data_IF_028558897259
#
_entry.id   IF_028558897259
#
_cell.length_a   1.000
_cell.length_b   1.000
_cell.length_c   1.000
_cell.angle_alpha   90.00
_cell.angle_beta   90.00
_cell.angle_gamma   90.00
#
_symmetry.space_group_name_H-M   'P 1'
#
loop_
_entity.id
_entity.type
_entity.pdbx_description
1 polymer ?
#
# COMPACT_ATOMS: atom_id res chain seq x y z
N UNK A 1 -16.34 -29.54 -23.51
CA UNK A 1 -16.59 -28.05 -23.96
C UNK A 1 -17.58 -27.64 -22.20
N UNK A 2 -17.48 -26.62 -21.06
CA UNK A 2 -16.63 -25.43 -21.93
C UNK A 2 -16.04 -24.79 -20.40
N UNK A 3 -15.15 -24.16 -20.80
CA UNK A 3 -14.12 -23.49 -20.59
C UNK A 3 -14.61 -22.32 -20.09
N UNK A 4 -14.97 -22.09 -18.39
CA UNK A 4 -15.62 -20.80 -17.92
C UNK A 4 -14.50 -20.17 -17.84
N UNK A 5 -14.24 -18.94 -18.57
CA UNK A 5 -13.38 -17.92 -18.09
C UNK A 5 -14.08 -17.04 -16.95
N UNK A 6 -13.52 -17.24 -15.94
CA UNK A 6 -13.35 -16.50 -15.18
C UNK A 6 -12.57 -15.16 -15.18
N UNK A 7 -13.31 -14.42 -15.63
CA UNK A 7 -12.62 -12.75 -15.35
C UNK A 7 -12.16 -12.05 -13.85
N UNK A 8 -11.69 -12.77 -13.35
CA UNK A 8 -11.96 -12.65 -11.73
C UNK A 8 -10.89 -11.16 -11.85
N UNK A 9 -11.64 -10.55 -11.17
CA UNK A 9 -10.90 -9.07 -10.85
C UNK A 9 -10.16 -9.32 -9.83
N UNK A 10 -8.94 -9.49 -9.72
CA UNK A 10 -7.59 -9.84 -8.80
C UNK A 10 -8.76 -9.83 -7.35
N UNK A 11 -8.19 -10.30 -6.22
CA UNK A 11 -8.28 -9.76 -5.08
C UNK A 11 -8.43 -8.60 -4.82
N UNK A 12 -9.64 -8.03 -4.14
CA UNK A 12 -9.14 -6.81 -3.49
C UNK A 12 -7.84 -6.99 -2.81
N UNK A 13 -7.37 -5.92 -2.59
CA UNK A 13 -6.06 -6.09 -1.47
C UNK A 13 -6.69 -5.89 0.30
N UNK A 14 -6.02 -7.51 0.77
CA UNK A 14 -6.65 -7.78 2.09
C UNK A 14 -6.33 -6.54 3.31
N UNK A 15 -5.64 -6.11 3.49
CA UNK A 15 -5.79 -4.92 4.47
C UNK A 15 -5.15 -3.62 3.23
N UNK A 16 -5.69 -2.59 3.74
CA UNK A 16 -5.82 -1.25 3.26
C UNK A 16 -4.94 -0.70 4.86
N UNK A 17 -4.14 0.42 5.03
CA UNK A 17 -3.69 1.05 6.36
C UNK A 17 -3.53 2.59 5.67
N UNK A 18 -4.08 3.44 6.43
CA UNK A 18 -3.99 5.00 5.80
C UNK A 18 -3.30 5.53 7.08
N UNK A 19 -1.97 6.39 6.46
CA UNK A 19 -1.25 6.77 7.42
C UNK A 19 -1.28 8.12 7.31
N UNK A 20 -1.47 9.08 8.34
CA UNK A 20 -1.14 10.66 8.41
C UNK A 20 -0.30 10.74 9.37
N UNK A 21 0.81 11.61 8.46
CA UNK A 21 2.19 12.34 9.13
C UNK A 21 1.73 13.39 9.84
N UNK A 22 2.40 13.33 10.84
CA UNK A 22 2.40 15.11 11.82
C UNK A 22 3.51 15.48 10.96
N UNK A 23 2.69 16.91 10.89
CA UNK A 23 2.77 18.20 10.28
C UNK A 23 4.79 18.20 10.11
N UNK A 24 5.33 18.45 9.00
CA UNK A 24 6.86 18.04 8.86
C UNK A 24 7.29 17.44 8.57
N UNK A 25 6.17 15.70 9.35
CA UNK A 25 7.18 14.63 8.91
C UNK A 25 6.95 13.81 7.74
N UNK A 26 6.55 14.57 7.04
CA UNK A 26 5.69 13.76 5.12
C UNK A 26 7.21 13.08 4.42
N UNK A 27 8.25 13.81 4.43
CA UNK A 27 9.21 12.95 3.79
C UNK A 27 10.02 11.37 5.14
N UNK A 28 9.92 11.84 5.79
CA UNK A 28 10.44 10.72 6.80
C UNK A 28 9.29 9.81 6.76
N UNK A 29 8.11 9.86 6.76
CA UNK A 29 6.92 8.88 6.94
C UNK A 29 7.49 8.35 5.39
N UNK A 30 7.56 8.84 4.62
CA UNK A 30 7.36 8.31 3.10
C UNK A 30 8.68 7.20 3.06
N UNK A 31 10.19 7.62 3.14
CA UNK A 31 11.11 7.09 4.00
C UNK A 31 11.10 5.34 4.36
N UNK A 32 9.77 5.74 5.72
CA UNK A 32 10.15 4.73 6.35
C UNK A 32 9.01 3.39 6.00
N UNK A 33 7.89 4.43 4.78
CA UNK A 33 7.26 2.94 3.99
C UNK A 33 8.16 2.47 3.17
N UNK A 34 9.19 3.23 2.58
CA UNK A 34 9.91 2.66 1.73
C UNK A 34 10.56 1.54 2.23
N UNK A 35 11.45 1.72 3.85
CA UNK A 35 12.01 0.54 4.21
C UNK A 35 11.44 -0.47 4.52
N UNK A 36 9.77 -0.37 5.27
CA UNK A 36 8.96 -1.70 5.59
C UNK A 36 8.65 -2.30 4.10
N UNK A 37 8.06 -1.52 3.20
CA UNK A 37 8.69 -2.45 1.92
C UNK A 37 9.41 -3.19 1.43
N UNK A 38 11.09 -2.70 1.66
CA UNK A 38 11.69 -3.55 1.55
C UNK A 38 12.08 -4.75 2.37
N UNK A 39 11.49 -4.53 3.35
CA UNK A 39 11.62 -5.49 4.90
C UNK A 39 10.67 -6.95 4.36
N UNK A 40 9.16 -5.95 4.19
CA UNK A 40 8.54 -7.16 3.66
C UNK A 40 8.81 -7.70 2.39
N UNK A 41 8.76 -7.34 1.56
CA UNK A 41 9.36 -8.40 0.19
C UNK A 41 10.75 -9.22 0.50
N UNK A 42 11.50 -8.94 1.60
CA UNK A 42 12.58 -10.11 1.99
C UNK A 42 12.33 -11.03 3.02
N UNK A 43 11.33 -10.57 4.01
CA UNK A 43 10.88 -11.51 5.23
C UNK A 43 9.28 -12.01 4.87
N UNK A 44 8.56 -11.49 4.27
CA UNK A 44 7.16 -11.72 4.40
C UNK A 44 7.16 -12.52 3.04
N UNK A 45 7.53 -13.78 2.30
CA UNK A 45 6.97 -14.37 0.89
C UNK A 45 6.17 -14.65 0.26
N UNK A 46 5.07 -14.38 1.48
CA UNK A 46 3.33 -14.31 1.07
C UNK A 46 2.42 -13.95 0.98
N UNK A 47 3.42 -12.18 1.33
CA UNK A 47 2.62 -10.73 0.72
C UNK A 47 3.10 -11.00 -0.63
N UNK A 48 1.94 -10.98 -1.49
CA UNK A 48 1.90 -10.95 -3.06
C UNK A 48 2.50 -9.76 -3.41
N UNK A 49 1.26 -8.81 -2.95
CA UNK A 49 1.78 -7.53 -3.10
C UNK A 49 1.90 -6.36 -2.00
N UNK A 50 2.94 -5.31 -1.88
CA UNK A 50 2.78 -4.19 -1.63
C UNK A 50 2.84 -3.00 -2.56
N UNK A 51 1.92 -1.84 -1.96
CA UNK A 51 1.90 -0.54 -2.66
C UNK A 51 1.38 0.68 -2.03
N UNK A 52 2.09 1.55 -1.91
CA UNK A 52 1.47 2.89 -1.23
C UNK A 52 1.07 4.17 -1.95
N UNK A 53 0.54 4.79 -1.80
CA UNK A 53 -0.64 5.85 -2.50
C UNK A 53 0.44 6.95 -1.70
N UNK A 54 0.55 7.71 -1.93
CA UNK A 54 0.37 9.64 -1.47
C UNK A 54 -0.72 10.48 -1.51
N UNK A 55 -2.20 10.85 -0.93
CA UNK A 55 -2.87 11.31 -1.56
C UNK A 55 -2.68 12.52 -1.14
N UNK A 56 -2.77 13.88 -2.39
CA UNK A 56 -2.99 14.75 -1.86
C UNK A 56 -4.16 15.24 -1.27
N UNK A 57 -4.56 15.84 -0.21
CA UNK A 57 -5.65 16.11 0.15
C UNK A 57 -5.54 18.15 0.02
N UNK A 58 -6.30 19.02 -0.10
CA UNK A 58 -6.77 20.66 -0.41
C UNK A 58 -6.36 21.19 0.88
N UNK A 59 -6.78 20.42 1.73
CA UNK A 59 -6.10 21.27 3.66
C UNK A 59 -5.08 20.34 4.22
N UNK A 60 -3.63 20.90 3.78
CA UNK A 60 -2.85 21.04 4.48
C UNK A 60 -2.04 19.43 5.01
N UNK A 61 -2.63 17.65 4.81
CA UNK A 61 -2.44 16.86 5.38
C UNK A 61 -2.14 15.98 4.26
N UNK A 62 -1.04 15.68 4.18
CA UNK A 62 -0.39 14.57 3.12
C UNK A 62 -1.12 13.16 4.12
N UNK A 63 -1.57 12.58 3.15
CA UNK A 63 -2.00 11.10 3.78
C UNK A 63 -1.48 9.96 2.76
N UNK A 64 -1.07 8.85 3.46
CA UNK A 64 -0.19 7.97 2.53
C UNK A 64 -1.01 6.56 3.09
N UNK A 65 -1.50 5.59 1.86
CA UNK A 65 -2.58 4.83 1.64
C UNK A 65 -1.25 3.75 1.39
N UNK A 66 -1.36 2.63 2.05
CA UNK A 66 -0.81 1.37 1.88
C UNK A 66 -1.94 0.17 1.52
N UNK A 67 -1.29 -0.62 0.69
CA UNK A 67 -2.61 -1.85 0.74
C UNK A 67 -1.44 -3.33 0.01
N UNK A 68 -2.06 -4.01 0.83
CA UNK A 68 -1.12 -5.63 1.13
C UNK A 68 -2.31 -6.44 0.25
N UNK A 69 -1.44 -7.79 -0.42
CA UNK A 69 -2.27 -8.90 -0.55
C UNK A 69 -1.08 -9.98 -0.58
#
# INVERSE_FOLDING_TARGET
MSSGTSTGSPPGPNVMVHVFPKPGKESRVEELIVQASDQVRVHEPWISLYRYYRVKRDVSDAEYIIVFQ
#
